data_IF_221897598601
#
_entry.id   IF_221897598601
#
_cell.length_a   1.000
_cell.length_b   1.000
_cell.length_c   1.000
_cell.angle_alpha   90.00
_cell.angle_beta   90.00
_cell.angle_gamma   90.00
#
_symmetry.space_group_name_H-M   'P 1'
#
loop_
_entity.id
_entity.type
_entity.pdbx_description
1 polymer ?
#
# COMPACT_ATOMS: atom_id res chain seq x y z
N UNK A 1 -34.54 -7.41 4.18
CA UNK A 1 -32.97 -6.77 4.04
C UNK A 1 -32.84 -5.83 5.57
N UNK A 2 -32.18 -5.52 6.44
CA UNK A 2 -32.27 -4.89 7.79
C UNK A 2 -31.20 -3.38 6.91
N UNK A 3 -31.89 -2.11 6.80
CA UNK A 3 -31.77 -0.97 6.31
C UNK A 3 -30.29 -0.67 7.31
N UNK A 4 -30.36 -0.92 8.51
CA UNK A 4 -29.05 -0.64 9.49
C UNK A 4 -28.65 -1.73 10.57
N UNK A 5 -27.40 -1.85 10.20
CA UNK A 5 -26.59 -2.43 11.20
C UNK A 5 -25.93 -1.95 12.27
N UNK A 6 -25.66 -2.75 13.35
CA UNK A 6 -25.16 -2.01 14.57
C UNK A 6 -23.79 -2.90 15.27
N UNK A 7 -23.06 -2.46 14.84
CA UNK A 7 -21.76 -3.18 15.25
C UNK A 7 -20.52 -2.57 16.17
N UNK A 8 -20.64 -3.10 17.57
CA UNK A 8 -20.35 -2.64 18.53
C UNK A 8 -20.93 -1.34 19.12
N UNK A 9 -20.42 -0.04 19.16
CA UNK A 9 -20.69 0.95 19.35
C UNK A 9 -21.40 2.10 18.36
N UNK A 10 -21.51 1.03 16.96
CA UNK A 10 -21.67 1.95 15.54
C UNK A 10 -22.64 1.78 15.00
N UNK A 11 -23.24 2.45 14.72
CA UNK A 11 -24.45 2.44 13.78
C UNK A 11 -24.48 2.89 12.34
N UNK A 12 -24.52 1.96 11.29
CA UNK A 12 -24.21 1.73 9.94
C UNK A 12 -25.15 1.69 9.16
N UNK A 13 -25.49 2.29 7.82
CA UNK A 13 -26.05 1.88 7.06
C UNK A 13 -25.83 0.65 6.61
N UNK A 14 -26.60 -0.84 5.74
CA UNK A 14 -26.10 -2.19 5.88
C UNK A 14 -25.28 -1.58 4.31
N UNK A 15 -25.18 -0.90 3.44
CA UNK A 15 -24.46 -0.64 2.58
C UNK A 15 -22.86 0.00 2.42
N UNK A 16 -22.65 0.97 3.43
CA UNK A 16 -21.61 1.51 3.68
C UNK A 16 -20.86 0.07 4.42
N UNK A 17 -21.48 -0.35 5.39
CA UNK A 17 -21.02 -1.58 6.52
C UNK A 17 -20.27 -2.48 5.38
N UNK A 18 -20.91 -2.59 4.67
CA UNK A 18 -20.86 -3.94 3.15
C UNK A 18 -19.77 -3.01 2.48
N UNK A 19 -19.48 -2.20 2.03
CA UNK A 19 -18.46 -1.72 1.08
C UNK A 19 -17.07 -1.66 2.53
N UNK A 20 -17.12 -1.01 3.35
CA UNK A 20 -16.06 -1.07 4.52
C UNK A 20 -15.40 -2.47 4.53
N UNK A 21 -16.18 -4.00 4.74
CA UNK A 21 -15.95 -4.75 4.59
C UNK A 21 -15.30 -5.22 3.20
N UNK A 22 -15.82 -4.77 2.72
CA UNK A 22 -15.20 -4.86 0.66
C UNK A 22 -13.76 -4.79 0.99
N UNK A 23 -13.35 -3.40 1.51
CA UNK A 23 -11.79 -2.94 1.20
C UNK A 23 -11.07 -3.27 2.13
N UNK A 24 -11.72 -3.62 3.37
CA UNK A 24 -11.05 -4.36 4.33
C UNK A 24 -10.42 -5.80 3.91
N UNK A 25 -11.19 -6.12 3.47
CA UNK A 25 -11.00 -7.70 2.77
C UNK A 25 -9.81 -7.85 2.71
N UNK A 26 -9.95 -6.77 0.77
CA UNK A 26 -9.02 -6.81 -0.04
C UNK A 26 -7.77 -6.24 0.52
N UNK A 27 -7.53 -5.53 1.40
CA UNK A 27 -6.56 -5.30 2.15
C UNK A 27 -5.72 -6.98 2.75
N UNK A 28 -6.59 -7.27 3.72
CA UNK A 28 -6.59 -8.38 4.09
C UNK A 28 -5.73 -9.60 3.73
N UNK A 29 -6.56 -10.10 2.59
CA UNK A 29 -6.57 -11.08 1.74
C UNK A 29 -5.21 -10.90 1.17
N UNK A 30 -5.31 -9.85 0.41
CA UNK A 30 -3.73 -9.68 -0.35
C UNK A 30 -2.47 -8.93 -0.21
N UNK A 31 -2.70 -8.55 0.84
CA UNK A 31 -1.43 -7.90 1.65
C UNK A 31 -0.34 -8.96 2.28
N UNK A 32 0.35 -9.52 1.49
CA UNK A 32 1.70 -9.79 1.68
C UNK A 32 2.51 -9.80 1.55
N UNK A 33 3.80 -10.03 1.93
CA UNK A 33 5.44 -9.78 1.31
C UNK A 33 5.46 -10.77 0.53
N UNK A 34 6.08 -10.17 -0.55
CA UNK A 34 6.72 -10.99 -2.09
C UNK A 34 8.01 -11.43 -1.90
N UNK A 35 7.98 -12.38 -1.68
CA UNK A 35 9.59 -13.27 -1.54
C UNK A 35 10.44 -12.37 -2.27
N UNK A 36 11.69 -12.16 -2.07
CA UNK A 36 12.49 -10.83 -3.53
C UNK A 36 13.67 -11.50 -3.23
N UNK A 37 14.81 -11.82 -3.76
CA UNK A 37 16.17 -11.61 -3.75
C UNK A 37 16.58 -9.93 -3.08
N UNK A 38 16.82 -9.75 -2.15
CA UNK A 38 16.65 -8.43 -1.23
C UNK A 38 18.17 -7.78 -1.47
N UNK A 39 18.68 -8.75 -2.25
CA UNK A 39 20.70 -8.44 -2.54
C UNK A 39 20.19 -8.01 -3.98
N UNK A 40 19.85 -8.58 -4.60
CA UNK A 40 19.66 -8.39 -6.23
C UNK A 40 19.14 -7.21 -6.51
N UNK A 41 17.91 -6.96 -5.30
CA UNK A 41 16.99 -5.99 -5.34
C UNK A 41 17.57 -4.58 -5.37
N UNK A 42 18.38 -4.66 -4.22
CA UNK A 42 19.47 -2.93 -3.60
C UNK A 42 20.34 -2.87 -4.86
N UNK A 43 20.89 -4.07 -5.13
CA UNK A 43 21.63 -3.35 -6.38
C UNK A 43 21.33 -2.93 -7.76
N UNK A 44 19.88 -3.15 -8.02
CA UNK A 44 19.32 -3.06 -9.26
C UNK A 44 18.60 -1.47 -9.00
N UNK A 45 18.46 -1.21 -7.10
CA UNK A 45 17.69 0.29 -6.95
C UNK A 45 18.80 1.29 -6.81
N UNK A 46 19.90 0.70 -6.02
CA UNK A 46 21.71 1.73 -6.34
C UNK A 46 21.77 1.64 -7.58
N UNK A 47 21.38 1.11 -8.83
CA UNK A 47 22.23 1.53 -10.41
C UNK A 47 21.10 2.45 -10.84
N UNK A 48 19.31 2.68 -10.77
CA UNK A 48 18.63 2.89 -11.01
C UNK A 48 18.11 4.27 -10.33
N UNK A 49 18.54 4.32 -8.69
CA UNK A 49 18.27 6.37 -8.46
C UNK A 49 19.70 6.54 -8.34
N UNK A 50 20.10 7.85 -8.00
CA UNK A 50 21.76 8.57 -7.84
C UNK A 50 21.89 8.41 -6.53
N UNK A 51 23.47 8.53 -5.95
CA UNK A 51 23.25 8.74 -4.36
C UNK A 51 23.23 10.02 -4.43
N UNK A 52 22.64 9.94 -2.68
CA UNK A 52 22.30 11.06 -2.15
C UNK A 52 22.72 10.95 -1.20
N UNK A 53 22.76 11.85 -0.38
CA UNK A 53 23.17 12.38 1.23
C UNK A 53 21.42 12.33 2.02
N UNK A 54 20.47 12.31 1.31
CA UNK A 54 19.09 12.34 1.70
C UNK A 54 18.81 11.32 1.30
N UNK A 55 17.41 10.53 2.11
CA UNK A 55 16.86 9.73 1.76
C UNK A 55 15.80 9.97 0.56
N UNK A 56 16.32 8.85 -0.86
CA UNK A 56 15.93 8.65 -1.96
C UNK A 56 14.04 8.38 -1.25
N UNK A 57 13.29 9.12 -1.31
CA UNK A 57 11.79 8.83 -1.13
C UNK A 57 11.27 8.01 -1.94
N UNK A 58 11.69 8.24 -3.74
CA UNK A 58 11.55 7.06 -4.79
C UNK A 58 12.15 6.25 -4.64
N UNK A 59 13.31 5.82 -4.42
CA UNK A 59 14.02 5.06 -4.78
C UNK A 59 13.14 3.92 -3.02
N UNK A 60 12.71 4.75 -1.86
CA UNK A 60 11.73 3.52 -0.92
C UNK A 60 10.74 3.01 -1.60
N UNK A 61 10.06 4.10 -2.45
CA UNK A 61 8.63 4.28 -2.95
C UNK A 61 8.67 2.40 -4.02
N UNK A 62 9.65 2.56 -4.99
CA UNK A 62 9.62 1.69 -5.67
C UNK A 62 10.56 0.11 -4.63
N UNK A 63 11.09 0.42 -3.96
CA UNK A 63 10.97 -0.94 -2.91
C UNK A 63 9.96 -1.48 -2.59
N UNK A 64 9.26 -0.93 -1.68
CA UNK A 64 7.72 -0.92 -1.33
C UNK A 64 6.85 -1.12 -2.35
N UNK A 65 6.88 -1.30 -4.02
CA UNK A 65 6.29 -1.49 -4.94
C UNK A 65 6.95 -3.01 -5.33
N UNK A 66 8.26 -3.48 -5.42
CA UNK A 66 8.65 -4.63 -5.60
C UNK A 66 8.33 -5.71 -4.63
N UNK A 67 8.03 -5.56 -3.25
CA UNK A 67 8.18 -6.11 -2.29
C UNK A 67 6.81 -6.48 -1.36
N UNK A 68 5.75 -5.69 -1.87
CA UNK A 68 4.87 -5.72 -1.48
C UNK A 68 3.41 -5.93 -2.82
N UNK A 69 2.53 -7.12 -2.38
CA UNK A 69 1.38 -6.77 -3.22
C UNK A 69 0.53 -5.94 -3.62
N UNK A 70 0.24 -4.72 -2.63
CA UNK A 70 -0.53 -3.41 -2.33
C UNK A 70 0.30 -2.37 -1.93
N UNK A 71 0.80 -1.76 -2.99
CA UNK A 71 1.89 -0.24 -2.49
C UNK A 71 0.96 0.80 -2.77
N UNK A 72 0.64 1.79 -1.43
CA UNK A 72 0.04 3.69 -2.53
C UNK A 72 1.27 4.48 -2.32
N UNK A 73 1.70 4.73 -3.09
CA UNK A 73 2.72 6.04 -3.72
C UNK A 73 1.65 7.28 -3.68
N UNK A 74 2.17 8.15 -2.63
CA UNK A 74 1.69 9.43 -2.50
C UNK A 74 2.26 10.73 -2.37
N UNK A 75 2.26 11.75 -3.28
CA UNK A 75 3.18 12.94 -2.82
C UNK A 75 2.23 14.19 -3.72
N UNK A 76 3.05 15.70 -3.82
CA UNK A 76 2.61 16.49 -4.63
C UNK A 76 2.78 16.28 -5.92
N UNK A 77 2.42 17.56 -6.22
CA UNK A 77 3.06 17.92 -7.67
C UNK A 77 4.02 17.98 -8.02
N UNK A 78 4.88 17.33 -9.57
CA UNK A 78 6.17 17.62 -9.33
C UNK A 78 7.58 16.72 -8.42
N UNK A 79 6.57 15.70 -7.17
CA UNK A 79 7.67 15.22 -6.96
C UNK A 79 8.00 13.88 -7.52
N UNK A 80 7.83 13.92 -8.91
CA UNK A 80 8.22 12.60 -10.11
C UNK A 80 7.68 11.02 -9.78
N UNK A 81 6.49 11.25 -8.77
CA UNK A 81 5.81 10.21 -9.35
C UNK A 81 5.59 9.68 -10.62
#
# INVERSE_FOLDING_TARGET
PTPMILCGDRLYLNRMWCNERTVARFFNEVNHAIEVDEALLAQTLDKLFPVSDEINWQKVAAAVALTRRISVISGGPGTGK
#
